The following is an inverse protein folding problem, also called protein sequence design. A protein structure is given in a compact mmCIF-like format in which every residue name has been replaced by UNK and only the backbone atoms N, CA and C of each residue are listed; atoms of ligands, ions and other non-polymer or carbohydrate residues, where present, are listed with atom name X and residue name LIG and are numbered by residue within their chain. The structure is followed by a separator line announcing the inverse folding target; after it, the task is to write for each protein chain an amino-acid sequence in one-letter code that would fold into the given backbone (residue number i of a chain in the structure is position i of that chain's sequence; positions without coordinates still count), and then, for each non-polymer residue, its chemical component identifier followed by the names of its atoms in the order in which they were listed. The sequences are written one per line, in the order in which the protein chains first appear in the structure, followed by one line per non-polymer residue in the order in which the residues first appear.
data_IF_708716733015
#
_entry.id   IF_708716733015
#
_cell.length_a   1.000
_cell.length_b   1.000
_cell.length_c   1.000
_cell.angle_alpha   90.00
_cell.angle_beta   90.00
_cell.angle_gamma   90.00
#
_symmetry.space_group_name_H-M   'P 1'
#
loop_
_entity.id
_entity.type
_entity.pdbx_description
1 polymer ?
#
# COMPACT_ATOMS: atom_id res chain seq x y z
N UNK A 1 6.66 4.41 8.70
CA UNK A 1 5.51 2.88 8.93
C UNK A 1 4.14 2.87 8.25
N UNK A 2 3.63 3.45 7.55
CA UNK A 2 2.88 3.04 7.04
C UNK A 2 2.76 2.18 6.16
N UNK A 3 4.27 2.36 4.95
CA UNK A 3 4.48 1.50 4.07
C UNK A 3 4.92 0.15 4.73
N UNK A 4 5.54 0.14 5.45
CA UNK A 4 5.66 -1.44 6.45
C UNK A 4 3.82 -1.80 6.63
N UNK A 5 2.96 -1.40 7.87
CA UNK A 5 1.70 -1.88 7.35
C UNK A 5 1.69 -2.45 6.21
N UNK A 6 1.24 -1.75 5.22
CA UNK A 6 0.84 -2.50 4.01
C UNK A 6 1.74 -3.73 3.48
N UNK A 7 2.90 -3.55 3.78
CA UNK A 7 4.00 -5.06 3.46
C UNK A 7 3.66 -6.10 4.36
N UNK A 8 3.20 -5.83 5.34
CA UNK A 8 2.75 -6.83 6.69
C UNK A 8 1.53 -7.53 5.95
N UNK A 9 0.18 -6.43 5.52
CA UNK A 9 -1.16 -7.08 5.45
C UNK A 9 -1.38 -7.33 4.18
N UNK A 10 -0.51 -7.15 3.04
CA UNK A 10 -0.76 -7.39 1.68
C UNK A 10 0.28 -8.27 1.00
N UNK A 11 1.18 -8.77 1.98
CA UNK A 11 2.77 -9.58 1.05
C UNK A 11 2.18 -10.81 0.15
N UNK A 12 2.98 -11.16 -0.86
CA UNK A 12 3.71 -11.09 -1.40
C UNK A 12 2.80 -9.71 -1.84
N UNK A 13 3.75 -8.22 -1.83
CA UNK A 13 3.58 -6.80 -2.46
C UNK A 13 4.41 -6.60 -3.87
N UNK A 14 4.34 -5.86 -4.65
CA UNK A 14 4.81 -4.58 -5.18
C UNK A 14 4.88 -3.56 -4.89
N UNK A 15 6.36 -2.93 -4.86
CA UNK A 15 6.80 -1.12 -5.10
C UNK A 15 5.20 -0.37 -5.58
N UNK A 16 4.75 -1.12 -6.70
CA UNK A 16 3.84 -0.43 -7.67
C UNK A 16 2.65 -0.22 -6.62
N UNK A 17 1.96 -1.60 -6.07
CA UNK A 17 0.87 -1.53 -5.63
C UNK A 17 0.84 -0.77 -3.85
N UNK A 18 2.13 -0.90 -3.92
CA UNK A 18 2.46 0.24 -1.98
C UNK A 18 2.24 1.24 -2.77
N UNK A 19 3.10 1.95 -3.74
CA UNK A 19 2.66 3.22 -4.21
C UNK A 19 1.47 3.81 -4.36
N UNK A 20 0.61 2.37 -4.99
CA UNK A 20 -1.15 3.06 -5.73
C UNK A 20 -1.50 3.45 -4.31
N UNK A 21 -2.28 2.63 -3.12
CA UNK A 21 -2.22 2.32 -2.36
C UNK A 21 -2.04 3.74 -0.95
N UNK A 22 -0.73 4.06 -1.02
CA UNK A 22 -0.22 5.77 -0.51
C UNK A 22 -0.57 6.55 -1.28
N UNK A 23 -0.60 6.56 -2.30
CA UNK A 23 -0.79 7.51 -3.74
C UNK A 23 0.12 8.90 -3.74
N UNK A 24 1.46 7.99 -3.11
CA UNK A 24 2.69 8.75 -3.30
C UNK A 24 3.68 7.63 -3.37
N UNK A 25 5.19 8.36 -3.91
CA UNK A 25 6.14 7.27 -4.06
C UNK A 25 6.87 6.91 -2.39
N UNK A 26 7.63 5.51 -2.91
CA UNK A 26 7.55 4.65 -1.63
C UNK A 26 9.39 4.78 -1.60
N UNK A 27 10.37 5.39 -2.36
CA UNK A 27 11.32 4.64 -2.76
C UNK A 27 12.24 4.82 -1.13
N UNK A 28 12.37 5.84 -0.95
CA UNK A 28 12.93 6.28 0.51
C UNK A 28 12.34 5.37 1.49
N UNK A 29 10.96 5.34 1.71
CA UNK A 29 10.79 4.45 2.81
C UNK A 29 11.19 2.73 3.03
N UNK A 30 10.37 2.44 1.30
CA UNK A 30 11.44 0.89 1.25
C UNK A 30 12.86 0.51 1.54
N UNK A 31 13.42 1.68 1.00
CA UNK A 31 14.72 1.53 1.19
C UNK A 31 15.34 1.66 3.02
N UNK A 32 14.37 2.08 3.55
CA UNK A 32 14.82 2.51 5.26
C UNK A 32 14.42 1.40 5.33
N UNK A 33 12.84 0.33 5.38
CA UNK A 33 13.01 -0.70 5.86
C UNK A 33 13.85 -1.96 5.20
N UNK A 34 14.01 -1.61 4.17
CA UNK A 34 15.08 -2.67 4.00
C UNK A 34 16.29 -2.54 4.63
N UNK A 35 16.97 -1.23 4.90
CA UNK A 35 18.11 -1.03 5.61
C UNK A 35 18.19 -1.81 7.45
N UNK A 36 17.02 -1.58 8.08
CA UNK A 36 15.98 -1.61 8.88
C UNK A 36 16.68 -3.69 8.87
N UNK A 37 16.19 -4.00 7.84
CA UNK A 37 15.89 -5.47 7.69
C UNK A 37 14.16 -5.96 8.37
N UNK A 38 13.15 -4.84 7.95
CA UNK A 38 11.95 -4.92 8.73
C UNK A 38 11.71 -5.71 7.24
N UNK A 39 11.80 -5.08 6.14
CA UNK A 39 11.17 -5.40 4.91
C UNK A 39 12.83 -6.81 3.97
N UNK A 40 11.79 -7.28 3.00
CA UNK A 40 12.85 -8.13 2.23
C UNK A 40 12.46 -8.36 0.68
N UNK A 41 13.18 -7.97 -0.62
CA UNK A 41 12.25 -8.77 -1.92
C UNK A 41 12.47 -10.10 -1.64
N UNK A 42 11.34 -10.94 -1.94
CA UNK A 42 10.90 -12.24 -2.33
C UNK A 42 10.87 -12.86 -2.97
N UNK A 43 10.74 -12.09 -4.17
CA UNK A 43 11.03 -12.39 -5.72
C UNK A 43 10.14 -11.42 -6.81
N UNK A 44 10.10 -11.82 -8.02
CA UNK A 44 9.31 -11.14 -8.81
C UNK A 44 8.12 -11.48 -9.10
N UNK A 45 7.06 -10.71 -9.16
CA UNK A 45 5.96 -11.23 -9.65
C UNK A 45 5.38 -11.61 -10.97
N UNK A 46 4.48 -12.40 -11.27
CA UNK A 46 4.03 -12.44 -12.53
C UNK A 46 3.70 -11.79 -13.86
N UNK A 47 4.02 -10.37 -13.20
CA UNK A 47 3.11 -9.16 -14.26
C UNK A 47 4.08 -8.83 -14.94
N UNK A 48 3.79 -7.94 -15.99
CA UNK A 48 4.26 -7.30 -17.36
C UNK A 48 5.43 -6.71 -16.62
N UNK A 49 6.59 -6.89 -16.91
CA UNK A 49 7.86 -6.34 -16.20
C UNK A 49 8.69 -6.73 -15.22
N UNK A 50 8.28 -7.92 -14.81
CA UNK A 50 8.11 -8.68 -13.55
C UNK A 50 9.08 -7.92 -12.21
N UNK A 51 7.91 -7.02 -11.98
CA UNK A 51 8.72 -5.98 -10.43
C UNK A 51 8.82 -6.61 -9.47
N UNK A 52 9.89 -6.42 -8.65
CA UNK A 52 10.44 -6.77 -7.26
C UNK A 52 9.11 -7.22 -6.55
N UNK A 53 8.78 -8.34 -5.49
CA UNK A 53 8.00 -8.62 -4.73
C UNK A 53 8.61 -8.30 -2.81
N UNK A 54 7.93 -7.59 -2.09
CA UNK A 54 8.40 -7.47 -0.86
C UNK A 54 7.44 -8.24 0.30
N UNK A 55 8.40 -8.32 1.25
CA UNK A 55 7.36 -8.86 2.22
C UNK A 55 8.24 -8.49 3.68
N UNK A 56 7.31 -8.93 4.79
CA UNK A 56 8.27 -8.60 6.39
C UNK A 56 9.30 -9.67 5.87
N UNK A 57 10.07 -9.55 6.99
CA UNK A 57 11.73 -10.58 8.19
C UNK A 57 10.92 -10.93 9.55
N UNK A 58 11.17 -11.81 9.51
CA UNK A 58 11.57 -12.19 11.25
C UNK A 58 11.54 -11.19 12.09
N UNK A 59 12.69 -10.68 11.38
CA UNK A 59 12.89 -9.20 12.50
C UNK A 59 12.03 -8.11 12.71
N UNK A 60 10.88 -8.22 11.86
CA UNK A 60 9.61 -7.45 12.11
C UNK A 60 8.57 -8.09 13.13
N UNK A 61 9.00 -9.55 12.93
CA UNK A 61 7.91 -10.03 14.27
C UNK A 61 8.71 -9.85 15.01
N UNK A 62 9.73 -10.25 15.39
CA UNK A 62 10.33 -9.85 16.53
C UNK A 62 10.34 -8.54 17.44
N UNK A 63 10.10 -7.48 16.32
CA UNK A 63 9.92 -6.36 16.90
C UNK A 63 8.77 -6.21 16.96
N UNK A 64 7.56 -6.47 16.73
CA UNK A 64 6.10 -6.42 17.07
C UNK A 64 5.64 -7.52 17.81
N UNK A 65 7.00 -8.52 18.32
CA UNK A 65 6.42 -9.26 19.59
C UNK A 65 5.34 -10.47 19.60
N UNK A 66 5.32 -10.57 17.78
CA UNK A 66 4.66 -12.05 17.00
C UNK A 66 5.21 -13.16 16.90
N UNK A 67 4.35 -13.98 17.07
CA UNK A 67 4.82 -15.63 16.89
C UNK A 67 5.13 -15.88 15.20
N UNK A 68 3.67 -15.11 14.47
CA UNK A 68 4.07 -15.55 13.14
C UNK A 68 3.30 -14.47 12.13
N UNK A 69 2.92 -13.98 11.31
CA UNK A 69 2.31 -12.86 10.23
C UNK A 69 1.26 -13.34 10.53
N UNK A 70 0.29 -14.25 10.50
CA UNK A 70 -1.00 -14.93 10.68
C UNK A 70 -1.59 -14.32 12.56
N UNK A 71 -0.47 -13.87 13.46
CA UNK A 71 -1.27 -13.19 14.64
C UNK A 71 -1.38 -11.87 14.25
N UNK A 72 -0.88 -11.03 12.92
CA UNK A 72 -1.47 -9.65 12.82
C UNK A 72 -3.06 -9.35 13.06
N UNK A 73 -3.29 -8.58 13.67
CA UNK A 73 -5.11 -8.12 14.13
C UNK A 73 -5.90 -8.06 12.55
N UNK A 74 -6.71 -8.69 12.49
CA UNK A 74 -7.68 -8.62 11.40
C UNK A 74 -7.63 -7.22 11.06
N UNK A 75 -7.30 -6.62 9.87
CA UNK A 75 -7.99 -5.40 8.84
C UNK A 75 -8.85 -5.51 8.52
N UNK A 76 -9.99 -4.38 8.39
CA UNK A 76 -11.32 -4.51 7.87
C UNK A 76 -10.69 -3.47 6.88
N UNK A 77 -9.28 -2.79 7.23
CA UNK A 77 -9.42 -1.55 5.89
C UNK A 77 -7.98 -2.35 4.78
N UNK A 78 -7.28 -3.18 5.40
CA UNK A 78 -6.54 -3.53 4.95
C UNK A 78 -6.44 -5.16 4.43
N UNK A 79 -7.76 -5.80 3.87
CA UNK A 79 -8.03 -6.98 3.46
C UNK A 79 -7.63 -6.61 1.88
N UNK A 80 -7.25 -7.57 0.97
CA UNK A 80 -6.52 -7.73 -0.19
C UNK A 80 -7.66 -7.37 -0.93
N UNK A 81 -8.98 -7.99 -0.65
CA UNK A 81 -9.83 -7.59 -1.67
C UNK A 81 -10.60 -6.14 -1.69
N UNK A 82 -10.68 -5.92 -0.38
CA UNK A 82 -11.36 -4.31 -0.18
C UNK A 82 -10.80 -3.05 -0.85
N UNK A 83 -9.12 -3.22 -0.57
CA UNK A 83 -7.95 -2.36 -1.27
C UNK A 83 -7.92 -2.30 -2.64
N UNK A 84 -8.26 -3.57 -3.47
CA UNK A 84 -8.41 -3.74 -4.98
C UNK A 84 -9.57 -2.65 -5.66
N UNK A 85 -10.84 -3.12 -4.61
CA UNK A 85 -12.28 -2.61 -4.66
C UNK A 85 -12.38 -1.13 -4.93
N UNK A 86 -10.84 -0.43 -3.37
CA UNK A 86 -11.33 0.73 -3.71
C UNK A 86 -10.40 1.24 -4.58
N UNK A 87 -8.79 0.87 -4.59
CA UNK A 87 -8.17 1.20 -5.78
C UNK A 87 -9.16 1.23 -7.32
N UNK A 88 -9.49 -0.03 -7.72
CA UNK A 88 -10.31 0.30 -8.92
C UNK A 88 -11.38 1.70 -8.93
N UNK A 89 -12.21 1.79 -7.75
CA UNK A 89 -12.78 2.73 -7.97
C UNK A 89 -12.14 4.39 -8.17
N UNK A 90 -10.70 4.69 -7.59
CA UNK A 90 -10.05 5.02 -7.93
C UNK A 90 -9.37 5.77 -9.36
N UNK A 91 -9.41 5.22 -10.12
CA UNK A 91 -9.01 4.57 -11.18
C UNK A 91 -9.92 5.06 -12.81
N UNK A 92 -11.07 5.11 -11.92
CA UNK A 92 -12.31 5.36 -13.11
C UNK A 92 -12.65 6.84 -12.83
N UNK A 93 -12.03 7.54 -14.00
CA UNK A 93 -11.86 9.08 -13.58
C UNK A 93 -12.58 9.97 -12.84
N UNK A 94 -13.10 10.62 -11.38
CA UNK A 94 -13.66 11.73 -11.11
C UNK A 94 -12.99 13.18 -11.23
N UNK A 95 -13.55 13.59 -12.62
CA UNK A 95 -12.93 15.15 -12.90
C UNK A 95 -13.37 15.87 -11.45
N UNK A 96 -12.43 16.78 -11.34
CA UNK A 96 -12.54 18.15 -10.52
C UNK A 96 -13.99 18.37 -10.42
N UNK A 97 -15.11 18.20 -9.42
CA UNK A 97 -15.67 19.33 -9.81
C UNK A 97 -15.50 21.05 -9.42
N UNK A 98 -15.82 21.26 -10.79
CA UNK A 98 -15.51 22.70 -11.47
C UNK A 98 -16.47 23.80 -10.31
N UNK A 99 -16.03 24.59 -9.44
CA UNK A 99 -15.66 25.58 -8.99
C UNK A 99 -17.01 26.20 -9.38
N UNK A 100 -18.48 25.62 -9.65
CA UNK A 100 -19.31 26.46 -10.42
C UNK A 100 -19.64 27.70 -9.83
N UNK A 101 -19.55 28.53 -11.11
CA UNK A 101 -19.18 30.25 -10.53
C UNK A 101 -20.52 30.58 -10.39
N UNK A 102 -21.38 30.72 -8.97
CA UNK A 102 -22.42 31.13 -8.95
C UNK A 102 -22.43 32.35 -9.37
N UNK A 103 -23.28 32.52 -10.20
CA UNK A 103 -23.52 34.01 -10.72
C UNK A 103 -24.41 35.13 -9.50
N UNK A 104 -24.19 35.58 -8.55
CA UNK A 104 -25.06 36.16 -7.98
C UNK A 104 -26.13 36.85 -9.08
N UNK A 105 -26.75 36.23 -9.19
CA UNK A 105 -28.00 36.73 -9.91
C UNK A 105 -29.26 36.91 -8.77
N UNK A 106 -29.64 38.55 -8.40
CA UNK A 106 -30.45 39.22 -7.86
C UNK A 106 -31.83 38.69 -7.35
N UNK A 107 -32.15 39.21 -6.14
CA UNK A 107 -33.46 39.59 -5.85
C UNK A 107 -33.17 40.85 -5.19
#
# INVERSE_FOLDING_TARGET
METLAIIAYRQPVTRAEIERIRGVSVDSALSRLIELELAVSTGRAELPGRPLQYATTDRFLEFCGLESISDLPTSDILSSQQIDEWVDRQDGGESSPEQETLGLQFQ
#
